data_IF_091224985269
#
_entry.id   IF_091224985269
#
_cell.length_a   1.000
_cell.length_b   1.000
_cell.length_c   1.000
_cell.angle_alpha   90.00
_cell.angle_beta   90.00
_cell.angle_gamma   90.00
#
_symmetry.space_group_name_H-M   'P 1'
#
loop_
_entity.id
_entity.type
_entity.pdbx_description
1 polymer ?
#
# COMPACT_ATOMS: atom_id res chain seq x y z
N UNK A 1 -5.65 2.96 -99.87
CA UNK A 1 -6.33 1.81 -99.45
C UNK A 1 -5.71 1.03 -98.18
N UNK A 2 -6.09 0.66 -96.83
CA UNK A 2 -5.86 0.30 -95.81
C UNK A 2 -5.56 1.43 -94.48
N UNK A 3 -6.32 1.27 -93.72
CA UNK A 3 -6.76 1.72 -92.83
C UNK A 3 -5.87 1.21 -91.56
N UNK A 4 -5.77 1.97 -90.39
CA UNK A 4 -5.80 1.98 -89.21
C UNK A 4 -6.75 0.84 -88.02
N UNK A 5 -5.84 -0.11 -87.39
CA UNK A 5 -6.11 0.23 -85.91
C UNK A 5 -5.48 0.25 -84.76
N UNK A 6 -5.90 0.91 -84.16
CA UNK A 6 -5.20 0.90 -82.53
C UNK A 6 -6.28 0.48 -82.05
N UNK A 7 -6.72 -0.62 -81.70
CA UNK A 7 -6.71 -0.83 -80.04
C UNK A 7 -7.03 -2.20 -79.79
N UNK A 8 -6.87 -2.69 -78.45
CA UNK A 8 -7.17 -3.49 -77.06
C UNK A 8 -7.53 -4.87 -77.57
N UNK A 9 -6.57 -5.67 -76.92
CA UNK A 9 -6.45 -6.63 -76.64
C UNK A 9 -5.97 -6.87 -75.02
N UNK A 10 -6.67 -7.16 -73.98
CA UNK A 10 -6.87 -6.74 -72.62
C UNK A 10 -6.41 -8.41 -71.60
N UNK A 11 -5.23 -8.64 -71.30
CA UNK A 11 -5.49 -9.64 -69.94
C UNK A 11 -4.92 -11.08 -70.60
N UNK A 12 -3.84 -11.08 -69.73
CA UNK A 12 -3.48 -11.95 -69.27
C UNK A 12 -2.61 -12.06 -68.20
N UNK A 13 -2.90 -12.06 -66.54
CA UNK A 13 -2.43 -11.60 -65.23
C UNK A 13 -1.92 -13.03 -64.83
N UNK A 14 -0.55 -13.52 -65.16
CA UNK A 14 0.07 -14.22 -63.72
C UNK A 14 1.03 -13.39 -62.74
N UNK A 15 1.24 -13.09 -61.74
CA UNK A 15 1.65 -12.56 -61.18
C UNK A 15 2.70 -13.37 -60.79
N UNK A 16 3.91 -12.85 -60.26
CA UNK A 16 5.47 -13.59 -60.24
C UNK A 16 5.84 -12.56 -58.91
N UNK A 17 4.88 -12.25 -58.24
CA UNK A 17 5.43 -11.61 -56.93
C UNK A 17 7.02 -12.20 -56.34
N UNK A 18 7.94 -11.59 -56.63
CA UNK A 18 9.36 -12.30 -56.03
C UNK A 18 8.42 -12.54 -54.57
N UNK A 19 8.91 -14.01 -53.89
CA UNK A 19 8.75 -14.40 -52.64
C UNK A 19 10.04 -13.94 -51.93
N UNK A 20 10.30 -12.47 -51.65
CA UNK A 20 11.26 -12.05 -50.88
C UNK A 20 10.62 -12.74 -49.27
N UNK A 21 10.55 -13.85 -48.55
CA UNK A 21 11.17 -14.24 -47.77
C UNK A 21 10.21 -13.56 -46.14
N UNK A 22 9.21 -14.26 -46.37
CA UNK A 22 8.67 -14.37 -45.01
C UNK A 22 10.33 -15.07 -43.83
N UNK A 23 10.38 -14.81 -43.65
CA UNK A 23 11.24 -15.58 -42.65
C UNK A 23 10.66 -15.62 -41.18
N UNK A 24 10.53 -17.05 -40.52
CA UNK A 24 10.31 -16.92 -39.37
C UNK A 24 10.72 -16.01 -38.05
N UNK A 25 11.48 -15.19 -38.73
CA UNK A 25 11.77 -13.98 -37.07
C UNK A 25 11.07 -13.35 -36.72
N UNK A 26 9.65 -12.70 -37.26
CA UNK A 26 8.84 -11.99 -36.75
C UNK A 26 8.12 -12.74 -35.41
N UNK A 27 7.86 -14.24 -35.46
CA UNK A 27 6.67 -14.40 -34.38
C UNK A 27 8.12 -14.62 -33.29
N UNK A 28 8.94 -15.06 -33.56
CA UNK A 28 10.43 -15.09 -32.03
C UNK A 28 10.48 -14.07 -31.47
N UNK A 29 10.16 -12.91 -32.49
CA UNK A 29 10.95 -11.50 -31.62
C UNK A 29 9.30 -10.99 -30.70
N UNK A 30 8.26 -11.23 -31.34
CA UNK A 30 7.42 -10.99 -30.43
C UNK A 30 6.80 -11.59 -29.38
N UNK A 31 7.23 -12.84 -29.09
CA UNK A 31 7.42 -13.54 -28.27
C UNK A 31 7.99 -13.09 -26.84
N UNK A 32 9.01 -13.04 -27.44
CA UNK A 32 10.50 -12.26 -26.70
C UNK A 32 9.92 -11.11 -26.42
N UNK A 33 9.72 -10.04 -27.30
CA UNK A 33 9.04 -9.03 -26.64
C UNK A 33 7.55 -8.49 -25.59
N UNK A 34 7.04 -9.60 -26.08
CA UNK A 34 5.98 -9.84 -24.72
C UNK A 34 6.26 -10.51 -23.32
N UNK A 35 7.57 -11.29 -23.45
CA UNK A 35 8.20 -12.21 -21.99
C UNK A 35 9.00 -10.49 -21.63
N UNK A 36 9.49 -9.71 -22.10
CA UNK A 36 10.26 -8.58 -22.09
C UNK A 36 9.35 -7.93 -21.51
N UNK A 37 8.56 -7.13 -22.26
CA UNK A 37 7.37 -6.54 -21.44
C UNK A 37 7.05 -6.99 -20.26
N UNK A 38 6.32 -8.54 -20.47
CA UNK A 38 5.70 -9.16 -18.70
C UNK A 38 6.84 -8.53 -17.77
N UNK A 39 7.88 -9.39 -17.84
CA UNK A 39 9.18 -8.87 -16.76
C UNK A 39 9.07 -8.02 -16.17
N UNK A 40 9.19 -6.65 -17.42
CA UNK A 40 9.15 -5.13 -16.63
C UNK A 40 8.12 -5.03 -16.04
N UNK A 41 6.67 -5.52 -16.27
CA UNK A 41 5.38 -5.25 -15.56
C UNK A 41 5.46 -5.60 -14.15
N UNK A 42 6.59 -6.82 -14.42
CA UNK A 42 6.00 -7.64 -12.69
C UNK A 42 7.18 -6.61 -11.44
N UNK A 43 8.38 -6.40 -12.33
CA UNK A 43 9.09 -6.00 -11.88
C UNK A 43 8.71 -4.70 -11.11
N UNK A 44 8.17 -3.74 -12.23
CA UNK A 44 7.25 -2.59 -11.51
C UNK A 44 6.64 -2.88 -10.76
N UNK A 45 5.45 -3.86 -10.52
CA UNK A 45 4.56 -3.71 -9.65
C UNK A 45 5.59 -4.11 -7.99
N UNK A 46 6.30 -5.20 -8.41
CA UNK A 46 7.28 -5.36 -6.78
C UNK A 46 7.80 -3.84 -6.46
N UNK A 47 8.07 -2.80 -7.33
CA UNK A 47 8.69 -1.18 -7.13
C UNK A 47 7.54 -1.09 -6.57
N UNK A 48 5.99 -0.76 -6.96
CA UNK A 48 5.24 -0.29 -6.03
C UNK A 48 4.66 -0.63 -4.75
N UNK A 49 4.45 -1.80 -4.66
CA UNK A 49 4.11 -2.44 -3.46
C UNK A 49 5.31 -2.02 -2.53
N UNK A 50 6.51 -1.97 -2.30
CA UNK A 50 7.46 -1.49 -2.08
C UNK A 50 7.39 -0.46 -1.66
N UNK A 51 7.34 0.87 -2.61
CA UNK A 51 7.20 1.93 -2.35
C UNK A 51 5.72 2.31 -1.11
N UNK A 52 5.04 1.66 -1.43
CA UNK A 52 3.92 1.30 -0.38
C UNK A 52 3.87 1.27 0.89
N UNK A 53 4.95 -0.02 1.08
CA UNK A 53 5.74 0.18 2.51
C UNK A 53 6.45 0.49 2.97
N UNK A 54 7.26 1.11 2.42
CA UNK A 54 8.35 2.36 2.37
C UNK A 54 7.62 3.93 3.27
N UNK A 55 6.60 4.13 2.05
CA UNK A 55 5.43 5.03 2.76
C UNK A 55 4.94 5.11 4.30
N UNK A 56 4.35 3.54 4.70
CA UNK A 56 4.32 3.06 5.81
C UNK A 56 5.57 3.33 7.13
N UNK A 57 6.56 2.23 6.60
CA UNK A 57 7.58 2.55 7.13
C UNK A 57 8.01 3.77 7.69
N UNK A 58 7.73 5.11 6.71
CA UNK A 58 8.67 6.27 6.35
C UNK A 58 7.75 7.01 7.66
N UNK A 59 6.63 6.85 7.69
CA UNK A 59 5.76 6.95 8.54
C UNK A 59 5.52 6.65 10.03
N UNK A 60 5.72 5.51 10.15
CA UNK A 60 6.40 4.91 11.39
C UNK A 60 7.27 5.88 12.13
N UNK A 61 8.52 5.84 11.34
CA UNK A 61 9.88 6.50 12.11
C UNK A 61 9.42 8.22 12.40
N UNK A 62 8.86 9.01 11.22
CA UNK A 62 8.41 9.75 12.21
C UNK A 62 7.67 9.97 13.51
N UNK A 63 6.54 8.81 13.10
CA UNK A 63 5.73 9.16 14.74
C UNK A 63 6.83 8.77 16.00
N UNK A 64 7.96 7.46 15.96
CA UNK A 64 8.59 7.65 16.58
C UNK A 64 9.31 8.55 17.25
N UNK A 65 10.14 9.42 16.14
CA UNK A 65 11.21 10.46 16.63
C UNK A 65 10.58 11.40 16.57
N UNK A 66 8.96 11.57 16.49
CA UNK A 66 8.23 13.17 17.03
C UNK A 66 8.12 12.27 18.73
N UNK A 67 7.91 11.88 19.20
CA UNK A 67 7.61 11.27 20.49
C UNK A 67 8.69 11.30 21.47
N UNK A 68 10.06 11.50 20.96
CA UNK A 68 11.17 11.65 21.59
C UNK A 68 11.78 12.93 21.24
N UNK A 69 10.67 13.85 20.90
CA UNK A 69 11.08 15.15 20.95
C UNK A 69 10.15 16.28 21.56
N UNK A 70 10.97 17.24 21.94
CA UNK A 70 9.92 18.59 22.78
C UNK A 70 8.72 19.08 21.76
N UNK A 71 8.02 19.91 22.31
CA UNK A 71 7.02 20.68 20.94
C UNK A 71 7.39 21.47 20.50
N UNK A 72 7.63 21.60 19.28
CA UNK A 72 7.80 23.21 18.57
C UNK A 72 9.39 22.32 17.78
N UNK A 73 10.05 21.18 18.28
CA UNK A 73 11.73 20.95 17.91
C UNK A 73 11.45 19.47 16.53
N UNK A 74 9.72 18.95 16.93
CA UNK A 74 9.58 18.18 15.12
C UNK A 74 9.61 18.79 13.80
N UNK A 75 9.19 19.77 13.89
CA UNK A 75 9.12 21.07 12.60
C UNK A 75 10.08 21.79 12.23
N UNK A 76 11.34 22.00 12.99
CA UNK A 76 13.00 22.26 13.31
C UNK A 76 13.09 21.60 12.36
N UNK A 77 13.11 20.33 13.30
CA UNK A 77 13.89 19.14 12.88
C UNK A 77 13.55 18.81 11.45
N UNK A 78 12.21 18.53 10.81
CA UNK A 78 12.15 18.43 9.56
C UNK A 78 12.11 19.26 8.52
N UNK A 79 12.45 20.53 8.51
CA UNK A 79 13.27 21.20 8.18
C UNK A 79 14.32 21.25 7.43
N UNK A 80 15.43 20.98 9.21
CA UNK A 80 17.10 20.93 8.52
C UNK A 80 17.02 19.60 7.88
N UNK A 81 16.53 18.16 8.39
CA UNK A 81 16.95 17.32 7.99
C UNK A 81 16.40 16.65 6.17
N UNK A 82 15.42 17.21 5.97
CA UNK A 82 14.35 16.84 4.93
C UNK A 82 14.16 18.04 4.05
N UNK A 83 14.06 19.09 4.42
CA UNK A 83 13.52 20.75 3.81
C UNK A 83 11.78 20.44 3.77
N UNK A 84 11.43 19.62 4.69
CA UNK A 84 9.79 19.15 4.60
C UNK A 84 8.94 20.45 5.75
N UNK A 85 7.64 20.08 4.80
CA UNK A 85 7.26 21.08 5.69
C UNK A 85 6.50 20.10 6.83
N UNK A 86 5.48 20.47 8.03
CA UNK A 86 5.13 19.63 8.37
C UNK A 86 3.80 19.01 8.24
N UNK A 87 2.71 19.57 6.85
CA UNK A 87 2.39 18.73 5.85
C UNK A 87 2.13 17.67 5.12
N UNK A 88 3.62 17.58 4.94
CA UNK A 88 3.99 16.59 4.16
C UNK A 88 4.63 15.49 5.14
N UNK A 89 4.97 16.04 6.37
CA UNK A 89 5.47 15.13 7.20
C UNK A 89 3.98 14.27 7.79
N UNK A 90 2.55 14.68 7.64
CA UNK A 90 1.84 14.38 8.31
C UNK A 90 0.85 13.54 7.86
N UNK A 91 1.18 13.51 6.58
CA UNK A 91 0.42 12.43 5.41
C UNK A 91 1.05 11.87 5.11
N UNK A 92 2.35 10.91 5.61
CA UNK A 92 2.96 9.81 5.70
C UNK A 92 3.04 9.56 7.31
N UNK A 93 2.63 10.14 8.46
CA UNK A 93 2.20 9.37 9.60
C UNK A 93 0.48 8.92 9.61
N UNK A 94 0.00 9.76 9.12
CA UNK A 94 -1.54 9.31 8.83
C UNK A 94 -2.05 7.73 8.14
N UNK A 95 -0.92 7.46 6.80
CA UNK A 95 -0.80 6.87 6.35
C UNK A 95 0.02 5.42 7.39
N UNK A 96 0.98 5.33 8.20
CA UNK A 96 0.39 4.87 9.29
C UNK A 96 -0.28 4.33 10.09
N UNK A 97 -0.42 5.32 10.65
CA UNK A 97 -1.54 5.28 11.69
C UNK A 97 -3.02 4.49 11.23
N UNK A 98 -3.27 4.64 9.85
CA UNK A 98 -4.79 4.14 8.79
C UNK A 98 -4.22 2.90 8.43
N UNK A 99 -3.06 2.34 8.28
CA UNK A 99 -2.62 1.15 7.21
C UNK A 99 -1.72 0.43 8.62
N UNK A 100 -1.49 0.59 10.02
CA UNK A 100 -0.38 -0.65 10.78
C UNK A 100 -0.56 -1.61 10.45
N UNK A 101 -2.15 -2.24 10.51
CA UNK A 101 -2.38 -3.91 10.16
C UNK A 101 -2.79 -4.50 8.91
N UNK A 102 -2.42 -3.57 7.77
CA UNK A 102 -2.85 -3.64 6.43
C UNK A 102 -1.52 -4.43 5.41
N UNK A 103 -1.99 -5.57 5.08
CA UNK A 103 -0.78 -6.27 4.40
C UNK A 103 -0.55 -5.71 3.26
N UNK A 104 0.48 -5.24 2.34
CA UNK A 104 -0.05 -4.63 0.89
C UNK A 104 1.18 -5.89 0.59
N UNK A 105 1.63 -6.88 0.92
CA UNK A 105 2.26 -7.56 -0.21
C UNK A 105 1.78 -8.00 -1.53
N UNK A 106 0.10 -8.28 -1.15
CA UNK A 106 -0.53 -8.17 -2.44
C UNK A 106 -1.48 -7.63 -3.03
N UNK A 107 -1.27 -6.17 -2.39
CA UNK A 107 -2.28 -4.82 -2.77
C UNK A 107 -1.83 -4.31 -4.04
N UNK A 108 -2.05 -4.19 -5.02
CA UNK A 108 -1.92 -3.29 -6.64
C UNK A 108 -2.19 -1.90 -6.21
N UNK A 109 -1.85 -1.23 -5.51
CA UNK A 109 -2.35 0.28 -4.54
C UNK A 109 -1.06 1.56 -4.84
N UNK A 110 -1.49 2.37 -5.60
CA UNK A 110 -0.50 3.12 -5.91
C UNK A 110 0.18 4.45 -4.81
N UNK A 111 0.88 4.83 -4.79
CA UNK A 111 0.93 5.95 -3.53
C UNK A 111 0.11 6.87 -3.09
N UNK A 112 -0.54 7.54 -4.52
CA UNK A 112 -1.03 8.50 -4.10
C UNK A 112 -2.83 8.28 -3.84
N UNK A 113 -3.19 7.03 -3.73
CA UNK A 113 -4.32 6.29 -2.73
C UNK A 113 -4.01 5.89 -1.99
N UNK A 114 -3.03 5.50 -1.39
CA UNK A 114 -2.78 5.76 0.04
C UNK A 114 -2.86 6.70 0.57
N UNK A 115 -2.03 7.89 0.37
CA UNK A 115 -2.50 9.17 0.90
C UNK A 115 -4.04 9.65 0.92
N UNK A 116 -4.83 9.15 -0.39
CA UNK A 116 -5.83 10.07 -0.70
C UNK A 116 -6.76 8.92 0.86
N UNK A 117 -6.91 7.63 0.43
CA UNK A 117 -7.48 6.85 1.70
C UNK A 117 -7.40 7.34 3.03
N UNK A 118 -5.79 7.79 3.31
CA UNK A 118 -5.59 8.13 4.83
C UNK A 118 -6.22 9.23 5.27
N UNK A 119 -6.60 10.14 4.48
CA UNK A 119 -7.04 11.73 5.04
C UNK A 119 -8.20 11.23 5.90
N UNK A 120 -8.17 12.02 7.16
CA UNK A 120 -9.24 11.73 8.25
C UNK A 120 -10.31 12.33 7.92
N UNK A 121 -10.43 12.67 6.83
CA UNK A 121 -12.05 12.85 6.01
C UNK A 121 -13.27 12.16 5.54
N UNK A 122 -11.95 10.66 5.33
CA UNK A 122 -12.50 9.75 4.35
C UNK A 122 -13.33 8.98 5.38
N UNK A 123 -14.25 7.94 5.11
CA UNK A 123 -15.34 7.30 6.19
C UNK A 123 -14.58 6.33 6.00
N UNK A 124 -14.52 5.06 6.93
CA UNK A 124 -14.01 3.93 7.35
C UNK A 124 -14.31 3.28 6.22
N UNK A 125 -15.95 3.26 5.90
CA UNK A 125 -16.22 2.02 4.45
C UNK A 125 -15.54 2.33 3.61
N UNK A 126 -15.50 3.79 3.01
CA UNK A 126 -15.31 3.94 2.11
C UNK A 126 -13.16 3.46 1.78
N UNK A 127 -12.78 3.69 2.87
CA UNK A 127 -11.15 2.59 2.68
C UNK A 127 -11.38 1.64 3.26
N UNK A 128 -12.11 0.72 3.39
CA UNK A 128 -12.41 -0.53 3.24
C UNK A 128 -12.64 -1.08 2.04
N UNK A 129 -13.54 -0.89 1.48
CA UNK A 129 -14.42 -0.84 -0.13
C UNK A 129 -12.69 -0.81 -0.75
N UNK A 130 -12.16 0.68 -0.87
CA UNK A 130 -10.86 0.55 -1.77
C UNK A 130 -10.21 -0.62 -1.43
N UNK A 131 -9.36 -1.14 -0.09
CA UNK A 131 -8.54 -2.42 -0.07
C UNK A 131 -9.34 -3.38 -0.36
N UNK A 132 -10.46 -4.01 -0.07
CA UNK A 132 -11.06 -4.73 -0.74
C UNK A 132 -11.36 -5.25 -1.73
N UNK A 133 -11.06 -4.48 -2.48
CA UNK A 133 -11.52 -4.12 -4.41
C UNK A 133 -9.96 -4.31 -4.44
N UNK A 134 -9.26 -3.73 -3.88
CA UNK A 134 -7.36 -3.82 -4.50
C UNK A 134 -7.42 -5.48 -3.37
N UNK A 135 -7.85 -6.40 -2.53
CA UNK A 135 -7.05 -7.49 -2.39
C UNK A 135 -7.81 -8.59 -3.47
N UNK A 136 -9.17 -8.26 -3.76
CA UNK A 136 -9.12 -8.79 -5.33
C UNK A 136 -8.96 -8.66 -6.42
N UNK A 137 -7.76 -8.35 -6.53
CA UNK A 137 -6.66 -7.86 -7.82
C UNK A 137 -7.36 -6.78 -8.59
N UNK A 138 -8.25 -6.30 -8.49
CA UNK A 138 -8.30 -4.88 -9.04
C UNK A 138 -7.51 -4.13 -9.08
N UNK A 139 -6.85 -3.47 -10.03
CA UNK A 139 -6.05 -2.30 -9.64
C UNK A 139 -7.08 -1.26 -10.15
N UNK A 140 -6.67 -0.75 -8.76
CA UNK A 140 -7.29 0.59 -7.70
C UNK A 140 -6.25 2.01 -8.34
N UNK A 141 -6.23 2.46 -9.26
CA UNK A 141 -5.82 3.83 -9.46
C UNK A 141 -6.37 5.16 -8.51
N UNK A 142 -6.05 6.41 -8.71
CA UNK A 142 -6.27 7.58 -8.15
C UNK A 142 -7.78 7.66 -8.33
N UNK A 143 -7.81 7.67 -9.64
CA UNK A 143 -9.52 8.42 -10.14
C UNK A 143 -10.87 7.19 -9.66
N UNK A 144 -10.59 5.76 -9.67
CA UNK A 144 -11.24 4.94 -9.37
C UNK A 144 -11.66 4.88 -7.59
N UNK A 145 -10.41 5.34 -6.85
CA UNK A 145 -10.45 5.40 -5.41
C UNK A 145 -11.30 6.01 -5.15
N UNK A 146 -11.03 7.88 -5.94
CA UNK A 146 -11.95 9.04 -5.57
C UNK A 146 -13.31 8.82 -6.15
N UNK A 147 -13.63 7.99 -6.87
CA UNK A 147 -15.06 7.56 -7.31
C UNK A 147 -15.45 7.03 -6.59
N UNK A 148 -14.91 6.29 -5.31
CA UNK A 148 -15.47 4.73 -4.30
C UNK A 148 -15.74 5.93 -3.29
N UNK A 149 -14.40 7.01 -2.99
CA UNK A 149 -14.62 7.77 -2.13
C UNK A 149 -16.18 9.23 -2.23
N UNK A 150 -16.55 9.51 -3.18
CA UNK A 150 -17.15 10.57 -3.40
C UNK A 150 -18.57 9.59 -3.25
N UNK A 151 -18.71 8.85 -3.96
CA UNK A 151 -20.11 7.73 -3.49
C UNK A 151 -20.06 7.36 -2.50
N UNK A 152 -19.25 7.35 -1.30
CA UNK A 152 -19.53 6.94 0.14
C UNK A 152 -20.08 8.38 0.83
N UNK A 153 -18.84 9.67 0.59
CA UNK A 153 -19.77 10.62 0.87
C UNK A 153 -21.17 11.27 0.41
N UNK A 154 -21.42 10.73 -0.69
CA UNK A 154 -22.87 11.17 -1.29
C UNK A 154 -23.69 10.58 -0.15
N UNK A 155 -23.60 9.37 0.04
CA UNK A 155 -24.50 8.31 0.68
C UNK A 155 -24.58 8.67 1.78
N UNK A 156 -23.73 9.07 2.87
CA UNK A 156 -23.42 9.69 4.33
C UNK A 156 -23.78 11.39 4.59
N UNK A 157 -24.11 11.70 2.85
CA UNK A 157 -24.64 13.43 2.65
C UNK A 157 -26.57 12.97 2.32
N UNK A 158 -27.06 11.78 2.12
CA UNK A 158 -28.36 11.72 1.94
C UNK A 158 -29.14 11.02 2.66
N UNK A 159 -28.59 10.99 3.99
CA UNK A 159 -29.13 9.87 4.89
C UNK A 159 -29.86 10.92 5.71
N UNK A 160 -31.44 11.50 6.14
CA UNK A 160 -32.34 11.87 6.43
C UNK A 160 -31.49 11.83 7.73
N UNK A 161 -31.10 12.85 8.90
CA UNK A 161 -31.08 12.76 10.69
C UNK A 161 -32.99 12.62 10.63
N UNK A 162 -33.33 11.84 11.31
CA UNK A 162 -33.96 11.32 12.10
C UNK A 162 -34.13 11.67 13.69
N UNK A 163 -33.93 13.01 14.31
CA UNK A 163 -34.05 12.55 15.92
C UNK A 163 -34.60 11.94 16.77
N UNK A 164 -34.07 10.83 17.61
CA UNK A 164 -34.48 10.06 18.80
C UNK A 164 -35.22 11.11 19.51
N UNK A 165 -36.60 11.10 19.37
CA UNK A 165 -36.97 11.42 20.14
C UNK A 165 -37.26 10.75 21.88
N UNK A 166 -36.28 11.17 22.85
CA UNK A 166 -36.72 10.23 24.32
C UNK A 166 -37.20 11.46 25.23
N UNK A 167 -38.73 10.90 25.96
CA UNK A 167 -39.82 12.14 25.71
C UNK A 167 -39.33 12.02 27.37
N UNK A 168 -38.89 12.88 27.48
CA UNK A 168 -39.05 13.23 29.44
C UNK A 168 -39.85 14.44 29.27
N UNK A 169 -40.73 14.27 30.43
CA UNK A 169 -42.29 14.16 30.66
C UNK A 169 -41.67 15.38 31.62
N UNK A 170 -42.06 16.76 31.38
CA UNK A 170 -42.00 17.95 32.28
C UNK A 170 -43.12 18.08 33.58
N UNK A 171 -42.94 17.97 34.71
CA UNK A 171 -43.69 18.57 35.52
C UNK A 171 -43.11 19.42 36.90
N UNK A 172 -44.05 20.84 36.27
CA UNK A 172 -43.64 21.85 36.74
C UNK A 172 -44.03 21.84 38.36
N UNK A 173 -43.18 22.96 39.09
CA UNK A 173 -43.26 23.47 40.22
C UNK A 173 -42.54 24.99 40.22
N UNK A 174 -43.48 26.27 40.54
CA UNK A 174 -42.88 27.61 41.22
C UNK A 174 -42.02 27.58 42.29
N UNK A 175 -41.37 28.16 41.61
CA UNK A 175 -41.11 29.44 42.80
C UNK A 175 -40.20 30.31 42.66
N UNK A 176 -40.60 32.13 42.10
CA UNK A 176 -39.18 33.23 42.38
C UNK A 176 -39.66 33.74 43.95
N UNK A 177 -38.41 34.97 43.92
CA UNK A 177 -37.47 35.96 42.87
C UNK A 177 -36.28 36.60 43.55
N UNK A 178 -35.41 36.62 42.94
CA UNK A 178 -34.69 37.79 43.66
C UNK A 178 -33.73 38.46 42.74
N UNK A 179 -33.16 39.45 42.18
CA UNK A 179 -32.69 40.63 41.40
C UNK A 179 -31.22 40.28 40.58
N UNK A 180 -31.17 41.08 39.68
CA UNK A 180 -30.72 42.35 39.32
C UNK A 180 -28.88 42.04 39.22
N UNK A 181 -28.33 42.49 38.08
CA UNK A 181 -28.67 43.88 36.93
C UNK A 181 -27.97 43.93 35.98
N UNK A 182 -28.42 44.41 34.79
CA UNK A 182 -28.12 44.93 33.41
C UNK A 182 -26.41 44.88 33.26
N UNK A 183 -25.92 44.04 31.82
CA UNK A 183 -25.65 45.20 30.67
C UNK A 183 -25.50 44.47 29.54
N UNK A 184 -25.92 45.06 28.45
CA UNK A 184 -25.80 44.77 27.22
C UNK A 184 -24.58 45.04 26.33
N UNK A 185 -23.65 44.20 26.21
CA UNK A 185 -22.75 44.29 25.27
C UNK A 185 -22.95 43.38 23.96
N UNK A 186 -23.23 44.15 22.45
CA UNK A 186 -23.18 43.43 21.43
C UNK A 186 -22.05 43.32 21.19
N UNK A 187 -21.44 43.12 20.11
CA UNK A 187 -20.57 42.14 18.91
C UNK A 187 -19.58 41.36 18.26
N UNK A 188 -20.03 40.80 17.53
CA UNK A 188 -19.07 39.84 16.13
C UNK A 188 -18.48 38.76 16.35
N UNK A 189 -19.07 37.77 15.98
CA UNK A 189 -18.60 36.63 15.59
C UNK A 189 -17.31 36.77 14.52
N UNK A 190 -16.56 36.40 14.66
CA UNK A 190 -15.27 36.36 13.51
C UNK A 190 -14.96 34.83 13.36
N UNK A 191 -15.01 34.78 11.66
CA UNK A 191 -15.41 33.12 11.16
C UNK A 191 -13.94 33.35 10.34
N UNK A 192 -12.92 32.73 10.90
CA UNK A 192 -11.69 32.62 9.84
C UNK A 192 -12.05 31.36 9.10
N UNK A 193 -11.81 31.64 7.83
CA UNK A 193 -11.82 30.84 6.74
C UNK A 193 -10.22 30.57 6.79
N UNK A 194 -10.10 29.20 6.60
CA UNK A 194 -8.97 28.80 6.17
C UNK A 194 -8.86 28.74 4.88
N UNK A 195 -8.22 29.20 4.02
CA UNK A 195 -8.03 28.92 2.23
C UNK A 195 -7.22 27.80 1.75
N UNK A 196 -7.64 26.78 1.24
CA UNK A 196 -7.41 25.74 0.45
C UNK A 196 -5.91 26.68 -0.36
N UNK A 197 -4.85 26.17 -0.24
CA UNK A 197 -3.62 26.45 -0.81
C UNK A 197 -3.58 25.23 -1.28
N UNK A 198 -3.92 25.31 -2.73
CA UNK A 198 -3.27 23.92 -3.65
C UNK A 198 -1.61 23.55 -3.84
N UNK A 199 -1.13 23.45 -2.68
CA UNK A 199 0.34 22.83 -2.85
C UNK A 199 0.58 21.43 -3.61
N UNK A 200 1.41 22.19 -4.18
CA UNK A 200 1.68 20.54 -5.39
C UNK A 200 1.96 19.41 -4.43
N UNK A 201 1.81 18.34 -4.96
CA UNK A 201 2.35 17.00 -4.57
C UNK A 201 3.62 17.17 -4.47
N UNK A 202 4.37 16.20 -3.27
CA UNK A 202 6.19 16.17 -3.66
C UNK A 202 5.99 15.73 -4.83
N UNK A 203 6.60 16.33 -5.64
CA UNK A 203 7.20 15.39 -7.05
C UNK A 203 8.34 14.55 -6.08
N UNK A 204 8.60 13.57 -6.62
CA UNK A 204 9.46 12.65 -7.03
C UNK A 204 9.94 12.70 -7.86
N UNK A 205 11.24 14.05 -8.21
CA UNK A 205 12.27 14.57 -8.90
C UNK A 205 13.35 13.75 -8.20
N UNK A 206 13.72 12.82 -8.43
CA UNK A 206 15.33 12.21 -8.16
C UNK A 206 16.20 13.45 -8.83
N UNK A 207 16.62 14.57 -7.73
CA UNK A 207 18.13 15.18 -8.37
C UNK A 207 19.11 14.33 -8.51
N UNK A 208 19.58 14.33 -9.47
CA UNK A 208 21.29 13.47 -9.52
C UNK A 208 21.87 14.51 -9.20
N UNK A 209 22.88 13.88 -8.29
CA UNK A 209 24.47 14.34 -7.63
C UNK A 209 25.26 13.29 -7.49
N UNK A 210 26.22 13.36 -8.15
CA UNK A 210 27.91 13.30 -7.89
C UNK A 210 27.74 11.51 -7.62
N UNK A 211 28.36 11.02 -9.08
CA UNK A 211 29.14 9.62 -8.87
C UNK A 211 30.56 9.69 -8.06
N UNK A 212 30.82 9.41 -6.87
CA UNK A 212 32.15 9.78 -6.05
C UNK A 212 32.76 8.07 -6.33
N UNK A 213 33.63 7.68 -7.48
CA UNK A 213 34.51 6.30 -7.30
C UNK A 213 35.45 6.26 -6.45
N UNK A 214 34.99 5.34 -5.65
CA UNK A 214 36.23 5.02 -4.93
C UNK A 214 36.62 3.36 -5.13
N UNK A 215 37.79 3.48 -5.30
CA UNK A 215 38.35 1.91 -6.00
C UNK A 215 37.56 0.92 -5.37
N UNK A 216 37.43 -0.40 -6.48
CA UNK A 216 37.23 -1.67 -5.22
C UNK A 216 38.87 -2.49 -5.92
N UNK A 217 39.37 -2.99 -5.30
CA UNK A 217 40.68 -4.27 -5.30
C UNK A 217 40.16 -5.24 -5.81
N UNK A 218 40.05 -5.92 -6.81
CA UNK A 218 39.76 -7.38 -6.87
C UNK A 218 41.25 -7.78 -6.15
N UNK A 219 40.94 -8.64 -4.97
CA UNK A 219 40.99 -9.89 -4.85
C UNK A 219 40.00 -11.27 -4.12
N UNK A 220 40.06 -12.30 -4.74
CA UNK A 220 39.23 -13.03 -4.53
C UNK A 220 39.70 -14.11 -2.87
N UNK A 221 38.38 -13.70 -1.96
CA UNK A 221 38.44 -15.02 -1.15
C UNK A 221 36.83 -15.18 -0.88
N UNK A 222 37.45 -16.88 -1.02
CA UNK A 222 35.93 -17.67 -0.81
C UNK A 222 35.77 -18.08 0.25
N UNK A 223 33.95 -18.18 0.85
CA UNK A 223 33.54 -18.05 2.42
C UNK A 223 32.43 -18.97 1.57
N UNK A 224 32.14 -20.25 1.59
CA UNK A 224 32.06 -21.27 2.83
C UNK A 224 30.73 -21.15 3.37
N UNK A 225 29.96 -21.83 3.10
CA UNK A 225 28.59 -21.98 4.06
C UNK A 225 29.35 -21.89 5.42
N UNK A 226 28.47 -21.60 6.32
CA UNK A 226 28.27 -21.74 8.00
C UNK A 226 27.30 -20.83 8.47
N UNK A 227 26.65 -22.61 8.78
CA UNK A 227 25.87 -22.88 9.77
C UNK A 227 26.60 -22.73 11.22
N UNK A 228 25.60 -22.13 12.18
CA UNK A 228 25.58 -21.93 13.69
C UNK A 228 26.55 -20.83 14.15
N UNK A 229 25.52 -19.93 14.56
CA UNK A 229 25.62 -19.35 15.65
C UNK A 229 24.47 -18.60 16.14
N UNK A 230 23.02 -18.82 16.10
CA UNK A 230 21.76 -18.89 16.81
C UNK A 230 21.97 -19.14 17.86
N UNK A 231 22.64 -18.40 18.51
CA UNK A 231 22.63 -19.02 20.38
C UNK A 231 21.14 -19.76 20.47
N UNK A 232 21.65 -21.03 21.32
CA UNK A 232 20.66 -22.02 21.80
C UNK A 232 19.59 -21.31 23.06
N UNK A 233 19.95 -19.80 23.40
CA UNK A 233 19.11 -19.21 24.25
C UNK A 233 18.29 -18.51 23.19
N UNK A 234 18.48 -18.45 22.28
CA UNK A 234 17.19 -17.64 21.37
C UNK A 234 16.38 -18.55 21.21
N UNK A 235 16.51 -19.89 20.84
CA UNK A 235 15.92 -20.96 20.27
C UNK A 235 14.68 -21.44 21.33
N UNK A 236 15.47 -21.86 22.38
CA UNK A 236 15.20 -22.04 23.76
C UNK A 236 13.81 -20.53 24.09
N UNK A 237 13.94 -19.95 23.94
CA UNK A 237 13.06 -18.58 24.35
C UNK A 237 11.58 -19.21 23.16
N UNK A 238 12.05 -18.82 21.96
CA UNK A 238 11.08 -19.24 20.60
C UNK A 238 10.36 -20.79 21.53
N UNK A 239 11.04 -21.76 21.94
CA UNK A 239 10.60 -23.07 22.41
C UNK A 239 9.26 -23.20 23.51
N UNK A 240 9.77 -22.19 24.17
CA UNK A 240 9.07 -21.82 25.72
C UNK A 240 7.91 -20.69 25.28
N UNK A 241 7.84 -19.98 24.56
CA UNK A 241 7.13 -19.27 23.68
C UNK A 241 6.17 -20.06 23.25
N UNK A 242 6.59 -21.04 21.61
CA UNK A 242 5.24 -22.11 21.60
C UNK A 242 4.61 -22.72 22.71
N UNK A 243 5.31 -23.21 23.59
CA UNK A 243 5.03 -24.31 24.81
C UNK A 243 3.45 -23.31 25.29
N UNK A 244 3.73 -21.62 25.79
CA UNK A 244 2.41 -21.31 26.71
C UNK A 244 1.17 -20.87 25.39
N UNK A 245 1.15 -21.22 24.36
CA UNK A 245 0.25 -21.19 23.38
C UNK A 245 -0.66 -22.54 23.47
N UNK A 246 -1.89 -21.94 23.39
CA UNK A 246 -2.97 -22.95 23.15
C UNK A 246 -2.86 -23.37 21.96
N UNK A 247 -3.41 -24.63 21.57
CA UNK A 247 -3.45 -25.08 20.26
C UNK A 247 -3.72 -24.34 18.94
N UNK A 248 -5.03 -23.96 19.21
CA UNK A 248 -5.99 -22.85 18.75
C UNK A 248 -4.99 -21.19 18.09
N UNK A 249 -3.82 -20.97 19.02
CA UNK A 249 -3.34 -20.10 18.90
C UNK A 249 -1.97 -20.34 18.20
N UNK A 250 -1.88 -21.44 18.48
CA UNK A 250 -0.80 -21.96 17.43
C UNK A 250 -0.99 -22.23 16.24
N UNK A 251 -2.13 -22.61 15.72
CA UNK A 251 -2.84 -22.72 14.25
C UNK A 251 -3.08 -21.64 13.97
N UNK A 252 -3.54 -20.53 14.39
CA UNK A 252 -3.56 -19.44 14.14
C UNK A 252 -2.49 -18.50 13.84
N UNK A 253 -1.73 -18.60 14.77
CA UNK A 253 -0.37 -18.11 14.40
C UNK A 253 0.30 -18.50 12.70
N UNK A 254 0.38 -20.17 12.95
CA UNK A 254 1.09 -20.68 11.76
C UNK A 254 0.26 -20.19 10.68
N UNK A 255 -1.03 -20.12 10.96
CA UNK A 255 -1.67 -19.78 9.20
C UNK A 255 -1.59 -18.19 8.96
N UNK A 256 -1.37 -17.22 9.93
CA UNK A 256 -0.81 -16.07 9.94
C UNK A 256 0.73 -16.01 9.02
N UNK A 257 1.46 -16.76 9.82
CA UNK A 257 3.03 -16.87 9.33
C UNK A 257 3.21 -17.47 7.82
N UNK A 258 2.17 -18.34 7.42
CA UNK A 258 2.42 -18.73 5.62
C UNK A 258 2.35 -17.15 5.02
N UNK A 259 1.33 -16.15 5.79
CA UNK A 259 1.13 -14.83 4.94
C UNK A 259 2.61 -13.70 5.03
N UNK A 260 3.01 -14.35 6.06
CA UNK A 260 4.06 -13.34 6.74
C UNK A 260 5.85 -14.01 6.25
N UNK A 261 6.46 -14.85 5.27
CA UNK A 261 7.41 -15.43 4.66
C UNK A 261 7.36 -16.24 5.19
N UNK A 262 6.70 -17.62 6.02
CA UNK A 262 6.75 -18.92 6.17
C UNK A 262 6.87 -19.60 4.62
N UNK A 263 7.84 -19.90 3.73
CA UNK A 263 7.81 -20.91 2.33
C UNK A 263 6.71 -22.35 2.86
N UNK A 264 6.35 -22.80 1.87
CA UNK A 264 5.88 -24.01 1.58
C UNK A 264 7.05 -25.06 2.02
N UNK A 265 8.42 -24.75 1.54
CA UNK A 265 9.40 -26.22 2.00
C UNK A 265 9.65 -25.77 3.82
N UNK A 266 8.79 -24.60 4.67
CA UNK A 266 9.24 -24.62 5.89
C UNK A 266 7.93 -25.18 6.17
N UNK A 267 6.79 -25.34 5.50
CA UNK A 267 6.01 -25.84 6.33
C UNK A 267 5.80 -27.25 6.16
N UNK A 268 6.42 -27.62 4.87
CA UNK A 268 6.34 -29.58 4.76
C UNK A 268 7.36 -29.72 5.73
N UNK A 269 8.70 -28.82 6.36
CA UNK A 269 9.04 -29.55 7.20
C UNK A 269 8.96 -29.70 8.41
N UNK A 270 7.85 -28.45 9.09
CA UNK A 270 7.11 -28.64 10.06
C UNK A 270 6.18 -29.97 10.48
N UNK A 271 5.65 -30.06 9.46
CA UNK A 271 4.51 -31.61 9.74
C UNK A 271 5.51 -32.27 9.58
N UNK A 272 6.96 -32.69 8.61
CA UNK A 272 7.60 -34.04 9.23
C UNK A 272 8.15 -34.26 10.38
N UNK A 273 8.98 -32.97 10.65
CA UNK A 273 9.13 -32.94 11.91
C UNK A 273 8.05 -33.27 13.36
N UNK A 274 6.38 -32.84 12.95
CA UNK A 274 5.56 -33.01 14.00
C UNK A 274 4.86 -34.53 13.98
N UNK A 275 5.17 -34.56 12.66
CA UNK A 275 4.45 -36.03 12.65
C UNK A 275 5.67 -37.25 12.96
N UNK A 276 7.07 -36.75 13.06
CA UNK A 276 8.21 -37.50 13.21
C UNK A 276 7.89 -38.05 15.29
N UNK A 277 7.88 -36.46 15.70
CA UNK A 277 7.73 -36.32 17.33
C UNK A 277 6.32 -37.28 17.66
N UNK A 278 5.52 -37.18 17.14
CA UNK A 278 4.06 -37.84 17.70
C UNK A 278 4.45 -39.55 17.54
N UNK A 279 5.23 -39.72 16.43
CA UNK A 279 5.45 -41.57 16.02
C UNK A 279 6.18 -41.81 17.32
N UNK A 280 7.54 -40.68 17.96
CA UNK A 280 8.56 -41.22 18.96
C UNK A 280 7.56 -41.64 19.99
N UNK A 281 6.71 -40.32 20.70
CA UNK A 281 5.64 -40.45 21.61
C UNK A 281 4.71 -41.59 21.85
N UNK A 282 4.32 -41.90 20.75
CA UNK A 282 3.54 -43.33 20.25
C UNK A 282 4.48 -44.90 20.67
N UNK A 283 5.34 -44.63 20.23
CA UNK A 283 6.44 -45.61 20.58
C UNK A 283 7.14 -45.84 22.23
N UNK A 284 6.99 -44.88 22.80
CA UNK A 284 7.27 -44.37 23.76
C UNK A 284 5.98 -44.91 25.17
N UNK A 285 5.23 -45.36 24.84
CA UNK A 285 4.06 -45.47 25.58
C UNK A 285 3.57 -47.32 25.51
N UNK A 286 4.08 -48.24 24.81
CA UNK A 286 4.77 -49.68 24.68
C UNK A 286 5.31 -49.77 25.56
#
# INVERSE_FOLDING_TARGET
MYQSDLSSEVLELEPILDRQTLTPEACATESEMQMIVQQHTDEIKKLMRRTSQDIINIGQRLIEVKQHLKHGSFTTWLKSEFNWSLSSATKFMQVAEQFKFVNFTNLNITASVLYLIAAPSISQEARAEVLERAANGENINYTKAKEIVHHHKKILQSKPNKPVTIPISSKSTSIEPSHCNSANFSVKKELTVYEAETESLPSVAFEDNQVTTMMIPKDSVNIATNVQDTSDTTLDQIAISIKQLTPEQLALAIAKSVNSGLSDYHLEMAIAVCQQALNARNNLTI
#
